data_IF_556942554272
#
_entry.id   IF_556942554272
#
_cell.length_a   1.000
_cell.length_b   1.000
_cell.length_c   1.000
_cell.angle_alpha   90.00
_cell.angle_beta   90.00
_cell.angle_gamma   90.00
#
_symmetry.space_group_name_H-M   'P 1'
#
loop_
_entity.id
_entity.type
_entity.pdbx_description
1 polymer ?
#
# COMPACT_ATOMS: atom_id res chain seq x y z
N UNK A 1 -12.10 -26.82 -5.77
CA UNK A 1 -11.17 -26.91 -6.66
C UNK A 1 -11.58 -25.39 -7.64
N UNK A 2 -10.52 -24.45 -7.13
CA UNK A 2 -10.43 -23.50 -7.66
C UNK A 2 -8.56 -23.13 -8.43
N UNK A 3 -8.62 -23.11 -9.78
CA UNK A 3 -7.88 -23.78 -10.90
C UNK A 3 -7.86 -21.90 -10.97
N UNK A 4 -6.50 -21.30 -10.32
CA UNK A 4 -6.07 -20.12 -10.67
C UNK A 4 -6.17 -20.63 -12.20
N UNK A 5 -6.43 -19.43 -13.38
CA UNK A 5 -5.84 -19.92 -14.35
C UNK A 5 -4.15 -19.87 -14.86
N UNK A 6 -4.52 -21.00 -15.47
CA UNK A 6 -2.87 -21.03 -15.84
C UNK A 6 -1.84 -20.06 -16.29
N UNK A 7 -2.89 -19.42 -17.27
CA UNK A 7 -1.91 -18.04 -17.54
C UNK A 7 -1.56 -17.21 -16.64
N UNK A 8 -2.03 -17.03 -15.56
CA UNK A 8 -1.73 -15.84 -13.95
C UNK A 8 -0.80 -16.35 -13.68
N UNK A 9 -0.56 -17.66 -13.20
CA UNK A 9 0.85 -18.49 -12.96
C UNK A 9 1.84 -18.75 -14.06
N UNK A 10 1.37 -18.41 -15.49
CA UNK A 10 2.73 -18.13 -16.40
C UNK A 10 2.92 -17.08 -16.67
N UNK A 11 2.09 -16.05 -15.93
CA UNK A 11 2.46 -14.47 -16.16
C UNK A 11 3.47 -13.77 -14.77
N UNK A 12 3.20 -14.51 -13.89
CA UNK A 12 4.20 -14.50 -13.12
C UNK A 12 5.31 -15.53 -12.69
N UNK A 13 5.81 -16.16 -12.88
CA UNK A 13 6.74 -17.11 -13.43
C UNK A 13 7.32 -15.96 -14.51
N UNK A 14 7.11 -15.65 -15.49
CA UNK A 14 7.72 -14.69 -16.63
C UNK A 14 8.47 -13.37 -15.94
N UNK A 15 7.75 -12.72 -14.91
CA UNK A 15 7.89 -11.75 -14.53
C UNK A 15 9.21 -11.77 -13.45
N UNK A 16 9.11 -12.97 -12.52
CA UNK A 16 9.60 -13.81 -11.65
C UNK A 16 11.12 -13.50 -12.44
N UNK A 17 11.04 -14.47 -13.58
CA UNK A 17 12.33 -15.17 -14.53
C UNK A 17 12.80 -13.48 -15.23
N UNK A 18 12.02 -12.75 -15.16
CA UNK A 18 12.66 -11.28 -16.19
C UNK A 18 13.39 -10.55 -14.80
N UNK A 19 12.76 -10.09 -13.74
CA UNK A 19 13.31 -10.01 -12.76
C UNK A 19 14.90 -10.26 -12.27
N UNK A 20 14.94 -11.51 -11.90
CA UNK A 20 16.34 -12.23 -11.93
C UNK A 20 16.90 -12.23 -12.84
N UNK A 21 16.87 -11.69 -14.44
CA UNK A 21 17.79 -11.61 -15.24
C UNK A 21 18.04 -10.48 -15.10
N UNK A 22 17.43 -9.51 -14.79
CA UNK A 22 17.60 -7.91 -14.78
C UNK A 22 18.81 -7.91 -13.28
N UNK A 23 18.09 -8.64 -12.29
CA UNK A 23 18.83 -8.30 -11.11
C UNK A 23 20.54 -9.09 -11.50
N UNK A 24 20.86 -10.58 -12.25
CA UNK A 24 22.13 -10.42 -12.10
C UNK A 24 22.83 -9.79 -13.53
N UNK A 25 22.07 -9.56 -14.45
CA UNK A 25 22.43 -8.30 -15.68
C UNK A 25 22.84 -6.95 -15.07
N UNK A 26 22.21 -6.19 -13.65
CA UNK A 26 22.63 -4.86 -13.18
C UNK A 26 23.62 -5.29 -11.81
N UNK A 27 23.67 -6.88 -11.27
CA UNK A 27 24.80 -6.58 -10.57
C UNK A 27 26.08 -5.79 -10.59
N UNK A 28 26.28 -5.25 -8.95
CA UNK A 28 27.23 -4.09 -8.92
C UNK A 28 26.40 -2.67 -9.38
N UNK A 29 25.53 -2.94 -10.45
CA UNK A 29 25.23 -1.28 -11.05
C UNK A 29 23.76 -0.70 -9.99
N UNK A 30 23.20 -1.47 -9.45
CA UNK A 30 22.43 -1.02 -8.59
C UNK A 30 21.96 -2.66 -7.69
N UNK A 31 21.11 -2.15 -7.08
CA UNK A 31 20.56 -3.10 -6.28
C UNK A 31 19.07 -3.33 -6.47
N UNK A 32 18.65 -4.44 -7.77
CA UNK A 32 16.97 -4.97 -7.44
C UNK A 32 16.40 -6.02 -6.40
N UNK A 33 15.52 -5.56 -6.35
CA UNK A 33 14.57 -6.37 -5.31
C UNK A 33 13.62 -6.76 -6.26
N UNK A 34 13.04 -8.32 -6.01
CA UNK A 34 12.34 -8.87 -6.60
C UNK A 34 11.31 -8.98 -5.13
N UNK A 35 9.54 -8.23 -5.91
CA UNK A 35 8.73 -7.94 -5.04
C UNK A 35 7.09 -7.93 -5.77
N UNK A 36 6.25 -7.79 -4.43
CA UNK A 36 5.11 -7.61 -5.09
C UNK A 36 4.60 -6.72 -4.11
N UNK A 37 3.43 -5.67 -5.05
CA UNK A 37 2.55 -5.24 -4.19
C UNK A 37 1.26 -6.28 -3.79
N UNK A 38 0.91 -6.62 -2.93
CA UNK A 38 -0.13 -7.99 -2.38
C UNK A 38 -1.44 -6.67 -1.62
N UNK A 39 -2.46 -7.20 -2.12
CA UNK A 39 -3.67 -6.73 -1.79
C UNK A 39 -4.40 -7.12 -0.27
N UNK A 40 -4.64 -6.57 0.73
CA UNK A 40 -5.49 -7.47 1.84
C UNK A 40 -6.55 -6.71 1.29
N UNK A 41 -7.54 -7.90 0.67
CA UNK A 41 -9.48 -8.02 0.91
C UNK A 41 -9.67 -8.83 1.88
N UNK A 42 -10.52 -7.75 2.82
CA UNK A 42 -11.03 -8.11 3.96
C UNK A 42 -12.33 -9.64 3.52
N UNK A 43 -11.79 -10.55 3.99
CA UNK A 43 -12.75 -12.02 3.39
C UNK A 43 -11.67 -12.73 2.45
N UNK A 44 -10.81 -12.15 2.19
CA UNK A 44 -10.12 -13.06 1.28
C UNK A 44 -8.58 -13.75 2.03
N UNK A 45 -8.19 -13.58 3.13
CA UNK A 45 -7.21 -13.90 3.99
C UNK A 45 -6.74 -15.09 3.66
N UNK A 46 -7.74 -16.11 3.76
CA UNK A 46 -6.91 -17.68 3.49
C UNK A 46 -6.16 -17.85 2.00
N UNK A 47 -7.10 -17.09 1.15
CA UNK A 47 -6.45 -17.30 -0.24
C UNK A 47 -5.42 -16.15 -0.48
N UNK A 48 -4.90 -15.00 0.15
CA UNK A 48 -4.08 -13.93 0.08
C UNK A 48 -2.74 -15.17 1.09
N UNK A 49 -3.08 -15.62 1.93
CA UNK A 49 -2.30 -16.53 2.90
C UNK A 49 -1.41 -17.70 1.56
N UNK A 50 -2.56 -18.47 1.44
CA UNK A 50 -2.19 -19.35 0.31
C UNK A 50 -1.15 -18.82 -0.82
N UNK A 51 -1.62 -17.72 -1.10
CA UNK A 51 -0.53 -17.33 -2.56
C UNK A 51 0.56 -16.69 -2.05
N UNK A 52 0.62 -16.04 -0.84
CA UNK A 52 2.36 -15.75 -0.47
C UNK A 52 2.98 -16.95 0.04
N UNK A 53 2.68 -18.34 0.64
CA UNK A 53 3.14 -19.16 1.06
C UNK A 53 3.63 -19.66 -0.33
N UNK A 54 2.89 -19.38 -2.00
CA UNK A 54 3.65 -20.32 -3.02
C UNK A 54 4.78 -19.15 -3.44
N UNK A 55 4.30 -17.91 -3.74
CA UNK A 55 4.99 -16.92 -3.88
C UNK A 55 6.31 -15.92 -3.04
N UNK A 56 6.03 -16.14 -1.81
CA UNK A 56 6.91 -15.64 -0.89
C UNK A 56 8.03 -16.14 -0.87
N UNK A 57 8.67 -17.14 -0.95
CA UNK A 57 10.57 -17.82 -0.95
C UNK A 57 11.05 -17.24 -1.87
N UNK A 58 10.58 -16.57 -3.18
CA UNK A 58 10.88 -16.17 -4.19
C UNK A 58 11.02 -14.33 -4.53
N UNK A 59 10.47 -14.05 -3.47
CA UNK A 59 10.18 -12.44 -2.82
C UNK A 59 11.62 -11.84 -1.99
N UNK A 60 12.12 -10.86 -2.52
CA UNK A 60 13.10 -10.17 -1.80
C UNK A 60 12.26 -9.07 -0.59
N UNK A 61 11.12 -8.47 -1.29
CA UNK A 61 10.84 -7.59 -0.46
C UNK A 61 9.10 -7.67 -1.17
N UNK A 62 8.38 -7.13 -0.20
CA UNK A 62 6.79 -6.77 -0.75
C UNK A 62 6.24 -5.30 -0.05
N UNK A 63 4.88 -5.34 -0.16
CA UNK A 63 4.62 -4.12 0.26
C UNK A 63 2.61 -4.63 0.48
N UNK A 64 1.99 -4.79 1.52
CA UNK A 64 0.32 -4.86 1.90
C UNK A 64 -0.38 -3.45 1.71
N UNK A 65 -1.11 -3.37 0.88
CA UNK A 65 -1.70 -2.73 0.38
C UNK A 65 -3.19 -2.84 0.65
N UNK A 66 -3.93 -2.04 0.64
CA UNK A 66 -5.48 -2.15 0.70
C UNK A 66 -6.12 -1.03 -0.51
N UNK A 67 -6.72 -1.06 -1.47
CA UNK A 67 -7.10 -0.68 -2.60
C UNK A 67 -8.95 -1.13 -2.90
N UNK A 68 -9.10 -2.22 -1.84
CA UNK A 68 -10.97 -2.47 -1.60
C UNK A 68 -11.18 -2.20 -0.07
N UNK A 69 -12.07 -1.45 -0.37
CA UNK A 69 -13.67 -1.50 0.65
C UNK A 69 -14.61 -2.58 0.76
N UNK A 70 -15.05 -3.06 1.15
CA UNK A 70 -16.47 -3.94 1.71
C UNK A 70 -17.44 -3.28 2.22
N UNK A 71 -18.62 -2.93 1.32
CA UNK A 71 -19.45 -2.77 2.12
C UNK A 71 -20.19 -3.11 3.33
N UNK A 72 -21.05 -2.91 3.75
CA UNK A 72 -22.78 -3.66 4.32
C UNK A 72 -22.93 -4.47 3.61
N UNK A 73 -23.31 -4.71 2.82
CA UNK A 73 -23.75 -5.32 1.79
C UNK A 73 -23.10 -6.75 1.27
N UNK A 74 -21.79 -6.74 1.35
CA UNK A 74 -20.75 -7.76 1.04
C UNK A 74 -19.75 -7.21 -0.38
N UNK A 75 -20.56 -6.29 -1.17
CA UNK A 75 -19.72 -6.26 -2.05
C UNK A 75 -18.10 -5.05 -1.99
N UNK A 76 -17.74 -5.19 -3.01
CA UNK A 76 -16.06 -4.81 -2.92
C UNK A 76 -16.13 -3.63 -3.88
N UNK A 77 -15.48 -2.92 -3.27
CA UNK A 77 -15.28 -1.39 -3.94
C UNK A 77 -14.20 -0.92 -4.19
N UNK A 78 -13.47 -0.36 -5.17
CA UNK A 78 -12.20 -0.18 -5.36
C UNK A 78 -11.93 1.37 -5.01
N UNK A 79 -11.14 1.41 -3.84
CA UNK A 79 -10.89 3.28 -3.36
C UNK A 79 -10.40 4.07 -4.43
N UNK A 80 -9.40 3.77 -5.29
CA UNK A 80 -8.40 4.37 -5.79
C UNK A 80 -8.89 4.60 -7.51
N UNK A 81 -9.89 3.93 -8.06
CA UNK A 81 -9.97 3.80 -9.52
C UNK A 81 -9.85 5.04 -9.96
N UNK A 82 -10.85 5.91 -10.24
CA UNK A 82 -11.57 7.44 -10.14
C UNK A 82 -12.21 8.44 -9.48
N UNK A 83 -12.01 9.43 -9.43
CA UNK A 83 -13.44 10.29 -8.97
C UNK A 83 -14.63 10.23 -8.94
N UNK A 84 -14.71 8.99 -10.30
CA UNK A 84 -16.29 9.07 -10.59
C UNK A 84 -17.02 7.90 -9.21
N UNK A 85 -15.94 7.00 -9.65
CA UNK A 85 -16.28 5.38 -8.34
C UNK A 85 -16.13 6.38 -6.69
N UNK A 86 -15.04 7.13 -6.89
CA UNK A 86 -15.17 7.70 -5.58
C UNK A 86 -16.42 8.05 -4.73
N UNK A 87 -16.82 9.03 -5.85
CA UNK A 87 -18.43 9.68 -5.69
C UNK A 87 -19.75 8.56 -5.29
N UNK A 88 -19.35 7.39 -6.32
CA UNK A 88 -20.58 6.55 -6.12
C UNK A 88 -20.49 5.47 -4.44
N UNK A 89 -19.25 5.31 -4.15
CA UNK A 89 -18.85 4.74 -2.83
C UNK A 89 -19.08 6.08 -1.65
N UNK A 90 -19.56 7.46 -2.26
CA UNK A 90 -20.08 8.08 -0.84
C UNK A 90 -21.46 8.08 -0.86
N UNK A 91 -22.36 7.32 -1.85
CA UNK A 91 -23.93 7.06 -2.01
C UNK A 91 -24.00 5.91 -1.09
N UNK A 92 -23.12 4.91 -1.66
CA UNK A 92 -22.72 3.53 -0.52
C UNK A 92 -22.24 3.35 0.67
N UNK A 93 -21.57 4.15 0.98
CA UNK A 93 -21.32 4.16 2.64
C UNK A 93 -21.89 5.27 3.24
N UNK A 94 -22.55 6.62 2.68
CA UNK A 94 -22.96 7.22 3.04
C UNK A 94 -22.61 8.49 3.36
N UNK A 95 -21.27 8.25 3.87
CA UNK A 95 -20.40 9.71 3.67
C UNK A 95 -19.33 9.49 3.74
N UNK A 96 -18.32 10.47 3.16
CA UNK A 96 -16.74 10.04 2.86
C UNK A 96 -15.80 10.03 4.61
N UNK A 97 -16.72 10.43 5.43
CA UNK A 97 -15.91 10.17 7.18
C UNK A 97 -16.25 8.19 7.24
N UNK A 98 -17.50 7.99 6.76
CA UNK A 98 -17.76 5.89 6.41
C UNK A 98 -16.63 5.82 6.22
N UNK A 99 -16.52 6.00 4.28
CA UNK A 99 -15.21 5.88 3.74
C UNK A 99 -13.57 5.34 4.60
N UNK A 100 -13.65 7.01 5.18
CA UNK A 100 -12.18 7.14 5.97
C UNK A 100 -12.35 6.16 6.66
N UNK A 101 -13.83 5.88 7.64
CA UNK A 101 -13.46 5.02 8.90
C UNK A 101 -13.39 3.24 8.33
N UNK A 102 -14.17 3.13 6.94
CA UNK A 102 -14.02 1.93 6.73
C UNK A 102 -12.44 1.38 6.46
N UNK A 103 -12.31 2.12 5.61
CA UNK A 103 -10.61 2.04 5.29
C UNK A 103 -9.73 1.75 5.78
N UNK A 104 -9.28 2.83 7.27
CA UNK A 104 -8.69 2.81 8.59
C UNK A 104 -8.60 1.59 9.12
N UNK A 105 -10.05 1.05 9.18
CA UNK A 105 -10.58 -0.10 9.89
C UNK A 105 -9.80 -1.28 8.97
N UNK A 106 -10.07 -1.07 7.66
CA UNK A 106 -9.73 -2.57 6.90
C UNK A 106 -8.16 -2.29 6.73
N UNK A 107 -7.43 -1.26 7.05
CA UNK A 107 -6.11 -1.11 7.34
C UNK A 107 -5.28 -1.98 9.00
N UNK A 108 -6.12 -1.59 9.74
CA UNK A 108 -6.03 -2.23 10.80
C UNK A 108 -6.04 -3.99 10.63
N UNK A 109 -7.13 -3.87 10.20
CA UNK A 109 -7.24 -5.78 9.78
C UNK A 109 -5.96 -5.98 8.73
N UNK A 110 -5.63 -5.56 7.85
CA UNK A 110 -4.80 -6.17 7.46
C UNK A 110 -3.26 -6.07 8.07
N UNK A 111 -2.85 -5.17 9.25
CA UNK A 111 -1.76 -5.54 9.58
C UNK A 111 -1.85 -6.68 11.01
N UNK A 112 -3.39 -6.82 11.43
CA UNK A 112 -3.42 -8.04 12.48
C UNK A 112 -4.11 -9.03 11.97
N UNK A 113 -4.37 -9.35 10.80
CA UNK A 113 -4.48 -10.24 10.04
C UNK A 113 -3.45 -11.66 9.94
N UNK A 114 -3.19 -12.67 10.35
CA UNK A 114 -2.49 -13.58 10.11
C UNK A 114 -2.27 -14.56 8.63
N UNK A 115 -1.35 -13.70 8.06
CA UNK A 115 -1.17 -13.99 6.53
C UNK A 115 -0.20 -14.79 6.09
N UNK A 116 0.31 -15.51 7.48
CA UNK A 116 1.11 -16.66 7.27
C UNK A 116 2.62 -16.35 7.48
N UNK A 117 4.22 -16.70 7.03
CA UNK A 117 5.18 -16.31 7.00
C UNK A 117 5.98 -15.26 6.28
N UNK A 118 5.07 -15.63 4.91
CA UNK A 118 5.69 -14.37 3.56
C UNK A 118 4.76 -13.44 3.97
N UNK A 119 4.00 -12.78 5.17
CA UNK A 119 3.31 -11.75 4.97
C UNK A 119 4.06 -10.72 5.13
N UNK A 120 3.71 -9.68 3.96
CA UNK A 120 4.45 -8.11 3.89
C UNK A 120 4.78 -7.64 5.05
N UNK A 121 5.77 -6.88 4.66
CA UNK A 121 6.20 -5.98 6.08
C UNK A 121 6.30 -4.61 6.22
N UNK A 122 6.07 -4.25 4.71
CA UNK A 122 5.72 -2.58 4.14
C UNK A 122 4.32 -2.68 4.09
N UNK A 123 4.01 -1.60 4.98
CA UNK A 123 2.35 -1.05 4.63
C UNK A 123 2.48 0.40 3.69
N UNK A 124 1.68 -0.16 3.14
CA UNK A 124 1.63 0.31 1.28
C UNK A 124 0.99 1.84 1.62
N UNK A 125 1.44 2.95 1.46
CA UNK A 125 0.14 4.19 1.02
C UNK A 125 -0.76 4.35 1.83
N UNK A 126 0.19 4.61 3.52
CA UNK A 126 -1.41 4.42 4.19
C UNK A 126 -2.28 5.14 4.84
N UNK A 127 -2.34 5.88 3.90
CA UNK A 127 -3.24 7.08 3.55
C UNK A 127 -3.88 7.24 2.38
N UNK A 128 -3.97 6.01 1.54
CA UNK A 128 -4.60 5.75 0.16
C UNK A 128 -5.62 7.28 -0.28
N UNK A 129 -6.98 6.65 1.10
CA UNK A 129 -8.14 7.62 1.10
C UNK A 129 -8.68 8.51 0.66
N UNK A 130 -7.04 9.75 0.96
CA UNK A 130 -6.94 10.96 0.07
C UNK A 130 -6.60 11.08 -0.90
N UNK A 131 -6.46 9.99 -2.10
CA UNK A 131 -6.20 10.44 -3.20
C UNK A 131 -7.49 11.31 -3.72
N UNK A 132 -8.35 11.38 -3.41
CA UNK A 132 -9.31 12.50 -4.06
C UNK A 132 -9.63 13.65 -3.17
N UNK A 133 -8.95 13.94 -1.95
CA UNK A 133 -9.42 14.75 -1.13
C UNK A 133 -9.63 16.22 -1.40
N UNK A 134 -8.69 16.41 -2.62
CA UNK A 134 -9.48 18.23 -3.37
C UNK A 134 -10.55 18.38 -3.68
N UNK A 135 -10.87 16.85 -4.33
CA UNK A 135 -12.53 16.88 -4.81
C UNK A 135 -13.33 16.74 -3.57
N UNK A 136 -12.97 15.61 -2.42
CA UNK A 136 -14.31 15.44 -1.33
C UNK A 136 -13.27 15.52 -0.39
N UNK A 137 -13.03 16.84 0.27
CA UNK A 137 -12.36 17.43 1.21
C UNK A 137 -12.86 16.51 2.78
N UNK A 138 -12.19 16.26 3.63
CA UNK A 138 -12.76 16.06 4.84
C UNK A 138 -12.80 17.07 5.91
N UNK A 139 -14.21 17.29 5.87
CA UNK A 139 -14.35 18.46 7.60
C UNK A 139 -14.47 17.46 8.43
N UNK A 140 -13.49 16.66 8.74
CA UNK A 140 -13.31 16.02 10.11
C UNK A 140 -11.91 15.30 10.39
N UNK A 141 -11.44 15.18 11.27
CA UNK A 141 -9.51 14.88 11.67
C UNK A 141 -9.76 13.53 11.19
N UNK A 142 -9.08 12.72 11.32
CA UNK A 142 -8.52 11.46 10.54
C UNK A 142 -7.04 11.53 11.55
N UNK A 143 -6.46 11.99 12.29
CA UNK A 143 -5.10 11.62 12.70
C UNK A 143 -4.98 10.89 14.24
N UNK A 144 -5.77 10.40 14.48
CA UNK A 144 -6.35 9.24 15.97
C UNK A 144 -6.23 8.05 15.18
N UNK A 145 -6.81 8.01 13.94
CA UNK A 145 -6.96 6.53 13.78
C UNK A 145 -5.55 6.44 12.64
N UNK A 146 -5.02 7.20 12.24
CA UNK A 146 -3.64 6.89 11.68
C UNK A 146 -2.71 6.55 12.72
N UNK A 147 -2.53 7.23 13.65
CA UNK A 147 -1.86 7.28 15.00
C UNK A 147 -1.88 6.03 15.47
N UNK A 148 -3.39 5.17 15.75
CA UNK A 148 -3.47 4.14 16.14
C UNK A 148 -2.89 3.06 15.09
N UNK A 149 -3.12 3.05 14.15
CA UNK A 149 -2.51 2.13 13.12
C UNK A 149 -1.11 2.31 13.32
N UNK A 150 -0.07 3.22 13.64
CA UNK A 150 1.19 3.67 13.53
C UNK A 150 1.58 2.87 14.72
N UNK A 151 0.88 3.28 16.14
CA UNK A 151 1.14 2.12 17.06
C UNK A 151 0.86 0.77 16.86
N UNK A 152 0.28 0.06 15.82
CA UNK A 152 -0.23 -1.50 15.82
C UNK A 152 1.46 -2.09 14.35
N UNK A 153 1.34 -0.63 13.90
CA UNK A 153 2.71 -0.95 12.97
C UNK A 153 4.17 -1.30 13.94
N UNK A 154 4.14 -0.40 14.92
CA UNK A 154 5.44 -0.30 15.83
C UNK A 154 5.48 -1.52 16.39
N UNK A 155 4.05 -1.74 16.94
CA UNK A 155 4.13 -3.31 17.53
C UNK A 155 4.20 -4.67 16.90
N UNK A 156 3.80 -4.94 16.31
CA UNK A 156 4.27 -5.66 14.83
C UNK A 156 5.36 -6.13 13.92
N UNK A 157 6.44 -4.89 14.11
CA UNK A 157 7.52 -3.99 13.74
C UNK A 157 7.53 -4.40 12.01
N UNK A 158 6.27 -3.35 11.60
CA UNK A 158 6.37 -3.27 10.03
C UNK A 158 6.87 -1.64 9.84
N UNK A 159 7.48 -1.81 8.82
CA UNK A 159 7.38 -0.19 8.38
C UNK A 159 6.66 0.34 7.41
N UNK A 160 6.64 1.70 7.32
CA UNK A 160 5.49 2.34 6.43
C UNK A 160 6.44 2.44 4.85
N UNK A 161 5.39 2.03 3.87
CA UNK A 161 6.06 2.77 2.67
C UNK A 161 5.88 4.15 2.42
N UNK A 162 6.57 5.44 2.47
CA UNK A 162 6.46 6.75 2.04
C UNK A 162 6.35 7.13 1.11
N UNK A 163 5.25 7.33 0.39
CA UNK A 163 4.93 7.08 -0.81
C UNK A 163 4.43 8.64 -1.38
N UNK A 164 5.45 8.95 -2.57
CA UNK A 164 5.40 9.91 -3.60
C UNK A 164 4.47 10.24 -4.32
N UNK A 165 3.66 9.34 -5.02
CA UNK A 165 3.07 9.17 -6.11
C UNK A 165 1.35 10.20 -5.74
N UNK A 166 1.08 10.41 -4.34
CA UNK A 166 -0.26 11.21 -4.17
C UNK A 166 0.53 12.85 -3.98
N UNK A 167 1.27 13.04 -4.06
CA UNK A 167 1.95 14.11 -4.66
C UNK A 167 2.07 14.84 -5.94
N UNK A 168 1.95 14.00 -6.90
CA UNK A 168 1.63 14.23 -8.53
C UNK A 168 0.37 13.89 -8.87
N UNK A 169 -0.58 13.38 -8.23
CA UNK A 169 -1.52 13.58 -8.46
C UNK A 169 -2.93 14.39 -8.11
N UNK A 170 -3.59 15.06 -8.72
CA UNK A 170 -3.98 16.30 -8.82
C UNK A 170 -5.36 16.54 -7.61
N UNK A 171 -5.47 15.75 -7.59
CA UNK A 171 -6.87 15.63 -6.71
C UNK A 171 -6.06 15.25 -5.17
N UNK A 172 -4.82 15.00 -4.84
CA UNK A 172 -4.54 14.73 -3.63
C UNK A 172 -3.42 15.67 -3.24
N UNK A 173 -2.27 15.99 -4.13
CA UNK A 173 -1.21 16.71 -3.85
C UNK A 173 -0.78 16.51 -2.65
N UNK A 174 -0.69 15.75 -1.91
CA UNK A 174 0.18 15.23 -0.53
C UNK A 174 0.70 13.97 -0.79
N UNK A 175 2.01 13.01 -0.15
CA UNK A 175 2.81 12.38 -0.29
C UNK A 175 1.51 11.25 0.83
N UNK A 176 1.87 9.96 0.05
CA UNK A 176 1.01 9.17 1.31
C UNK A 176 2.24 8.23 2.54
N UNK A 177 1.74 8.58 3.85
CA UNK A 177 1.41 9.14 4.36
C UNK A 177 1.48 10.87 4.24
N UNK A 178 0.69 11.92 4.86
CA UNK A 178 0.88 13.44 4.78
C UNK A 178 2.21 13.49 6.00
N UNK A 179 3.02 14.12 5.23
CA UNK A 179 4.67 14.81 5.93
C UNK A 179 4.11 15.21 7.56
N UNK A 180 2.95 15.43 8.18
CA UNK A 180 2.82 15.30 9.70
C UNK A 180 2.66 13.74 10.19
N UNK A 181 2.19 12.54 9.57
CA UNK A 181 2.88 11.52 10.08
C UNK A 181 3.51 10.77 9.87
N UNK A 182 4.67 11.59 8.92
CA UNK A 182 6.22 11.37 8.85
C UNK A 182 6.86 11.70 10.07
N UNK A 183 6.90 12.57 10.34
CA UNK A 183 7.03 13.22 11.83
C UNK A 183 6.75 12.42 12.65
N UNK A 184 5.79 11.67 13.24
CA UNK A 184 4.86 10.60 13.69
C UNK A 184 6.15 9.53 14.05
N UNK A 185 6.25 9.03 12.80
CA UNK A 185 7.06 7.82 12.52
C UNK A 185 8.20 7.90 12.99
N UNK A 186 9.28 8.86 12.45
CA UNK A 186 10.89 9.03 12.85
C UNK A 186 10.52 9.04 14.30
N UNK A 187 9.33 9.52 15.33
CA UNK A 187 9.61 10.04 16.01
C UNK A 187 9.13 8.52 17.17
N UNK A 188 8.28 7.81 16.65
CA UNK A 188 8.39 6.03 17.15
C UNK A 188 9.10 5.41 16.55
N UNK A 189 10.27 5.50 15.75
CA UNK A 189 11.28 4.66 15.18
C UNK A 189 10.77 3.76 14.20
N UNK A 190 9.69 4.17 13.53
CA UNK A 190 8.86 3.12 12.65
C UNK A 190 9.92 3.35 11.29
N UNK A 191 10.69 2.32 10.73
CA UNK A 191 11.13 2.20 9.59
C UNK A 191 10.03 3.17 8.14
N UNK A 192 11.00 3.89 7.78
CA UNK A 192 10.39 4.78 6.68
C UNK A 192 11.07 3.90 5.01
N UNK A 193 10.16 3.46 3.93
CA UNK A 193 10.83 3.15 3.04
C UNK A 193 10.37 3.99 1.71
N UNK A 194 11.17 4.32 1.10
CA UNK A 194 10.69 5.63 0.14
C UNK A 194 9.99 4.61 -1.06
N UNK A 195 8.47 4.76 -1.53
CA UNK A 195 7.89 4.22 -2.53
C UNK A 195 7.89 5.60 -3.40
N UNK A 196 7.86 5.29 -4.83
CA UNK A 196 7.74 6.29 -6.29
C UNK A 196 6.71 5.67 -6.97
N UNK A 197 6.04 4.57 -6.32
CA UNK A 197 4.93 4.01 -7.23
C UNK A 197 5.17 4.02 -8.26
N UNK A 198 6.02 4.09 -9.15
CA UNK A 198 6.42 4.15 -10.66
C UNK A 198 5.88 2.86 -11.82
N UNK A 199 4.56 3.63 -12.00
CA UNK A 199 4.55 2.53 -12.87
C UNK A 199 4.47 3.18 -14.53
N UNK A 200 5.61 3.96 -14.77
CA UNK A 200 6.08 4.10 -15.80
C UNK A 200 7.43 4.71 -15.95
N UNK A 201 8.52 4.78 -16.38
CA UNK A 201 9.84 5.05 -16.39
C UNK A 201 9.48 6.67 -16.22
N UNK A 202 9.12 7.47 -16.41
CA UNK A 202 8.69 8.82 -16.05
C UNK A 202 8.36 9.16 -14.75
N UNK A 203 7.77 8.05 -14.35
CA UNK A 203 7.45 7.68 -12.23
C UNK A 203 8.44 8.04 -11.38
N UNK A 204 9.49 7.28 -11.91
CA UNK A 204 10.67 6.85 -11.15
C UNK A 204 11.06 8.28 -10.78
N UNK A 205 11.26 8.12 -9.40
CA UNK A 205 11.66 9.50 -8.71
C UNK A 205 10.22 10.81 -8.41
N UNK A 206 9.37 10.73 -9.09
CA UNK A 206 8.61 11.25 -9.17
C UNK A 206 8.06 11.94 -7.88
N UNK A 207 8.03 13.20 -7.67
CA UNK A 207 7.57 13.79 -6.66
C UNK A 207 8.24 13.35 -5.35
N UNK A 208 9.76 12.99 -5.72
CA UNK A 208 10.54 12.68 -4.07
C UNK A 208 10.68 13.89 -3.87
N UNK A 209 11.44 15.24 -4.38
CA UNK A 209 11.45 16.60 -4.03
C UNK A 209 10.78 17.02 -3.23
N UNK A 210 9.33 16.74 -3.01
CA UNK A 210 8.05 17.27 -2.52
C UNK A 210 8.01 16.60 -1.27
N UNK A 211 8.60 15.35 -0.67
CA UNK A 211 8.61 14.78 0.42
C UNK A 211 9.17 15.50 1.58
N UNK A 212 9.28 15.43 2.96
CA UNK A 212 9.64 15.86 4.10
C UNK A 212 10.75 15.66 3.93
N UNK A 213 11.69 16.76 3.93
CA UNK A 213 13.16 17.11 3.89
C UNK A 213 13.79 16.65 5.14
N UNK A 214 14.53 15.68 4.86
CA UNK A 214 15.71 15.34 6.37
C UNK A 214 15.38 13.87 6.43
N UNK A 215 14.47 12.93 5.72
CA UNK A 215 14.02 11.91 6.02
C UNK A 215 14.57 10.59 6.45
N UNK A 216 15.15 9.78 7.06
CA UNK A 216 16.14 8.71 7.16
C UNK A 216 15.44 7.66 6.61
N UNK A 217 15.49 7.59 5.67
CA UNK A 217 15.02 6.28 4.75
C UNK A 217 15.88 4.49 5.32
N UNK A 218 14.89 3.92 5.47
CA UNK A 218 15.32 2.65 5.80
C UNK A 218 15.13 1.58 4.23
N UNK A 219 16.34 0.51 4.34
CA UNK A 219 16.32 -0.12 3.33
C UNK A 219 15.02 -0.87 3.52
N UNK A 220 14.75 -2.03 2.33
CA UNK A 220 13.62 -2.81 2.13
C UNK A 220 13.35 -4.03 3.36
N UNK A 221 12.68 -4.45 3.57
CA UNK A 221 12.72 -5.35 4.42
C UNK A 221 12.56 -7.03 4.32
#
# INVERSE_FOLDING_TARGET
SGVGSSKEADLLDEYLSSVLQLKEKYKGKCNILVGLEVDFIEGYEEDTKRFLNQVGPHLDDSILSVHFLKDKEGRYHCLDFNEDVFAEMIDTFGTVKNIYDCYFQTVKQSIMSNLGTHKPKRIGHLTLVTKFQQAFPPTFSYDQQVEEILDLIKAGRFAVDYNSAGVVKPLCKEPYPPKRFVTICENKNIPLVYGSDAHTVKGLLQGADKLKKGVHFSAPL
#
